data_IF_654426328799
#
_entry.id   IF_654426328799
#
_cell.length_a   1.000
_cell.length_b   1.000
_cell.length_c   1.000
_cell.angle_alpha   90.00
_cell.angle_beta   90.00
_cell.angle_gamma   90.00
#
_symmetry.space_group_name_H-M   'P 1'
#
loop_
_entity.id
_entity.type
_entity.pdbx_description
1 polymer ?
#
# COMPACT_ATOMS: atom_id res chain seq x y z
N UNK A 1 -38.36 -20.78 -57.05
CA UNK A 1 -39.17 -20.36 -56.36
C UNK A 1 -39.29 -20.95 -54.78
N UNK A 2 -39.19 -20.56 -54.16
CA UNK A 2 -39.26 -21.02 -53.07
C UNK A 2 -40.43 -20.84 -51.90
N UNK A 3 -40.61 -22.00 -51.04
CA UNK A 3 -41.82 -22.29 -50.88
C UNK A 3 -41.69 -22.49 -49.18
N UNK A 4 -42.66 -22.20 -48.45
CA UNK A 4 -42.67 -22.20 -46.69
C UNK A 4 -42.93 -23.63 -46.83
N UNK A 5 -42.26 -24.57 -45.81
CA UNK A 5 -42.25 -25.95 -45.49
C UNK A 5 -43.94 -26.03 -45.09
N UNK A 6 -44.95 -26.98 -45.27
CA UNK A 6 -46.02 -27.49 -44.51
C UNK A 6 -46.91 -26.81 -45.11
N UNK A 7 -47.16 -25.77 -45.80
CA UNK A 7 -48.00 -24.27 -46.01
C UNK A 7 -48.15 -24.65 -47.31
N UNK A 8 -49.73 -24.81 -47.33
CA UNK A 8 -50.50 -24.54 -48.54
C UNK A 8 -50.52 -23.58 -49.63
N UNK A 9 -50.46 -23.45 -51.05
CA UNK A 9 -50.23 -22.63 -51.44
C UNK A 9 -50.80 -22.96 -52.88
N UNK A 10 -51.02 -21.62 -53.55
CA UNK A 10 -51.60 -21.93 -55.43
C UNK A 10 -49.89 -22.04 -56.25
N UNK A 11 -49.54 -22.92 -57.00
CA UNK A 11 -48.50 -22.40 -57.75
C UNK A 11 -49.18 -22.12 -59.41
N UNK A 12 -48.47 -21.51 -60.32
CA UNK A 12 -48.72 -21.84 -61.85
C UNK A 12 -47.82 -22.69 -62.68
N UNK A 13 -48.55 -23.62 -63.22
CA UNK A 13 -47.92 -24.77 -64.16
C UNK A 13 -48.24 -24.52 -65.29
N UNK A 14 -47.16 -24.64 -66.52
CA UNK A 14 -47.71 -24.32 -67.63
C UNK A 14 -45.80 -23.52 -67.99
N UNK A 15 -46.39 -22.54 -69.33
CA UNK A 15 -47.23 -22.96 -70.89
C UNK A 15 -47.83 -24.52 -71.12
N UNK A 16 -48.60 -25.07 -70.86
CA UNK A 16 -49.18 -26.47 -71.65
C UNK A 16 -49.46 -25.89 -73.12
N UNK A 17 -48.41 -26.86 -74.13
CA UNK A 17 -49.05 -26.33 -75.32
C UNK A 17 -48.95 -28.22 -76.05
N UNK A 18 -49.97 -28.06 -76.91
CA UNK A 18 -49.85 -29.02 -78.07
C UNK A 18 -49.23 -29.77 -78.34
N UNK A 19 -49.14 -31.30 -77.88
CA UNK A 19 -48.27 -31.94 -78.36
C UNK A 19 -47.48 -32.46 -79.86
N UNK A 20 -48.63 -32.30 -80.80
CA UNK A 20 -48.59 -32.35 -82.05
C UNK A 20 -47.48 -31.03 -83.19
N UNK A 21 -48.05 -29.75 -82.25
CA UNK A 21 -47.30 -28.57 -83.00
C UNK A 21 -46.27 -27.73 -82.14
N UNK A 22 -46.28 -28.24 -80.63
CA UNK A 22 -45.51 -27.92 -79.56
C UNK A 22 -45.67 -26.33 -79.09
N UNK A 23 -46.56 -25.93 -80.10
CA UNK A 23 -46.95 -24.14 -79.56
C UNK A 23 -48.03 -23.84 -79.43
N UNK A 24 -49.18 -24.72 -79.94
CA UNK A 24 -50.84 -24.09 -79.70
C UNK A 24 -51.12 -23.95 -78.29
N UNK A 25 -51.23 -23.13 -77.52
CA UNK A 25 -51.99 -23.33 -76.24
C UNK A 25 -53.15 -24.29 -76.06
N UNK A 26 -52.79 -24.87 -75.16
CA UNK A 26 -53.97 -25.85 -74.62
C UNK A 26 -54.80 -25.59 -73.68
N UNK A 27 -56.01 -24.76 -73.61
CA UNK A 27 -56.60 -23.76 -72.86
C UNK A 27 -58.08 -25.02 -72.46
N UNK A 28 -58.08 -26.70 -72.63
CA UNK A 28 -59.33 -27.56 -72.54
C UNK A 28 -58.60 -28.85 -71.73
N UNK A 29 -57.57 -27.90 -70.97
CA UNK A 29 -57.11 -29.56 -70.35
C UNK A 29 -57.82 -29.68 -68.80
N UNK A 30 -58.07 -31.09 -68.35
CA UNK A 30 -58.49 -31.67 -66.93
C UNK A 30 -57.77 -32.63 -66.17
N UNK A 31 -56.43 -31.29 -66.18
CA UNK A 31 -55.46 -31.76 -64.75
C UNK A 31 -56.31 -32.30 -63.80
N UNK A 32 -56.24 -33.45 -63.64
CA UNK A 32 -56.88 -33.75 -62.17
C UNK A 32 -55.76 -34.01 -60.86
N UNK A 33 -55.91 -34.40 -60.00
CA UNK A 33 -55.10 -34.48 -58.75
C UNK A 33 -53.94 -35.60 -59.04
N UNK A 34 -54.23 -37.29 -60.15
CA UNK A 34 -53.60 -37.99 -60.29
C UNK A 34 -52.41 -37.65 -61.40
N UNK A 35 -52.47 -37.01 -62.31
CA UNK A 35 -51.76 -35.93 -63.30
C UNK A 35 -50.81 -35.43 -62.99
N UNK A 36 -50.86 -34.86 -61.48
CA UNK A 36 -50.09 -33.68 -61.13
C UNK A 36 -49.05 -34.77 -59.90
N UNK A 37 -47.70 -34.73 -60.65
CA UNK A 37 -46.88 -35.90 -59.83
C UNK A 37 -46.12 -34.94 -59.05
N UNK A 38 -45.76 -35.11 -57.80
CA UNK A 38 -44.16 -34.91 -56.89
C UNK A 38 -42.95 -35.85 -57.00
N UNK A 39 -42.05 -34.84 -56.78
CA UNK A 39 -41.06 -35.76 -56.40
C UNK A 39 -40.60 -35.06 -55.86
N UNK A 40 -40.09 -35.15 -54.16
CA UNK A 40 -39.92 -34.50 -52.86
C UNK A 40 -38.47 -34.93 -52.59
N UNK A 41 -37.25 -33.75 -53.01
CA UNK A 41 -36.26 -34.20 -52.31
C UNK A 41 -35.89 -35.25 -53.20
N UNK A 42 -35.70 -35.26 -54.69
CA UNK A 42 -35.31 -36.53 -55.14
C UNK A 42 -35.79 -37.64 -54.84
N UNK A 43 -37.19 -37.64 -53.87
CA UNK A 43 -37.60 -38.92 -54.26
C UNK A 43 -39.12 -39.37 -55.26
N UNK A 44 -39.24 -40.71 -54.99
CA UNK A 44 -39.78 -41.58 -56.31
C UNK A 44 -40.83 -40.51 -56.15
N UNK A 45 -41.35 -40.22 -57.53
CA UNK A 45 -42.86 -39.74 -57.81
C UNK A 45 -43.93 -40.23 -56.99
N UNK A 46 -44.60 -39.03 -56.57
CA UNK A 46 -46.24 -39.77 -56.13
C UNK A 46 -46.98 -38.40 -56.42
N UNK A 47 -48.66 -39.11 -56.53
CA UNK A 47 -50.17 -37.60 -56.95
C UNK A 47 -49.80 -37.00 -55.60
N UNK A 48 -49.89 -35.76 -56.25
CA UNK A 48 -50.33 -34.54 -55.35
C UNK A 48 -50.72 -34.76 -53.93
N UNK A 49 -51.13 -34.86 -53.04
CA UNK A 49 -51.83 -34.60 -51.83
C UNK A 49 -53.22 -33.79 -51.55
N UNK A 50 -53.19 -32.49 -52.22
CA UNK A 50 -54.17 -32.03 -52.64
C UNK A 50 -55.05 -32.11 -53.91
N UNK A 51 -56.27 -32.57 -52.83
CA UNK A 51 -57.55 -32.94 -53.82
C UNK A 51 -57.57 -32.26 -54.78
N UNK A 52 -57.57 -30.80 -54.88
CA UNK A 52 -58.28 -30.39 -56.38
C UNK A 52 -57.54 -30.32 -57.57
N UNK A 53 -58.53 -30.05 -58.62
CA UNK A 53 -58.17 -30.02 -60.32
C UNK A 53 -57.18 -28.94 -60.26
N UNK A 54 -56.61 -28.79 -61.19
CA UNK A 54 -55.78 -27.91 -61.63
C UNK A 54 -57.00 -27.21 -62.38
N UNK A 55 -56.74 -25.14 -62.91
CA UNK A 55 -57.60 -24.33 -63.07
C UNK A 55 -56.78 -23.84 -64.20
N UNK A 56 -57.68 -23.77 -65.35
CA UNK A 56 -56.97 -22.89 -66.21
C UNK A 56 -56.98 -21.14 -65.84
N UNK A 57 -55.86 -20.62 -66.48
CA UNK A 57 -55.94 -19.33 -66.39
C UNK A 57 -55.99 -18.69 -67.48
N UNK A 58 -54.60 -18.70 -68.35
CA UNK A 58 -54.84 -18.30 -69.83
C UNK A 58 -53.36 -17.95 -70.31
N UNK A 59 -53.70 -18.83 -71.54
CA UNK A 59 -52.37 -19.21 -72.59
C UNK A 59 -51.16 -20.39 -71.78
N UNK A 60 -52.25 -21.56 -72.07
CA UNK A 60 -51.83 -22.73 -71.51
C UNK A 60 -51.56 -22.53 -69.86
N UNK A 61 -51.60 -21.67 -69.19
CA UNK A 61 -51.36 -21.38 -68.13
C UNK A 61 -52.25 -22.34 -66.56
N UNK A 62 -51.98 -22.94 -66.14
CA UNK A 62 -53.22 -23.54 -64.69
C UNK A 62 -52.63 -23.13 -63.45
N UNK A 63 -53.44 -22.98 -62.73
CA UNK A 63 -53.11 -22.60 -61.55
C UNK A 63 -53.45 -23.69 -60.57
N UNK A 64 -52.32 -24.33 -59.93
CA UNK A 64 -53.16 -25.65 -59.37
C UNK A 64 -52.34 -25.41 -57.59
N UNK A 65 -53.47 -25.66 -56.50
CA UNK A 65 -53.15 -26.07 -55.76
C UNK A 65 -52.38 -26.86 -54.97
N UNK A 66 -51.34 -27.16 -53.61
CA UNK A 66 -50.53 -27.77 -53.18
C UNK A 66 -51.05 -27.23 -51.75
N UNK A 67 -51.19 -28.42 -51.01
CA UNK A 67 -51.37 -28.30 -49.43
C UNK A 67 -50.01 -28.65 -48.60
N UNK A 68 -50.42 -28.51 -47.30
CA UNK A 68 -49.21 -28.46 -46.23
C UNK A 68 -48.55 -29.70 -46.36
N UNK A 69 -49.26 -31.32 -46.63
CA UNK A 69 -48.61 -32.38 -47.27
C UNK A 69 -47.64 -32.33 -48.24
N UNK A 70 -47.89 -31.49 -49.68
CA UNK A 70 -47.19 -31.43 -50.73
C UNK A 70 -45.77 -30.46 -50.10
N UNK A 71 -45.88 -29.63 -49.64
CA UNK A 71 -44.51 -29.02 -48.89
C UNK A 71 -43.96 -29.39 -47.79
N UNK A 72 -44.54 -30.71 -47.30
CA UNK A 72 -44.09 -31.20 -46.06
C UNK A 72 -42.36 -31.55 -46.03
N UNK A 73 -41.51 -31.72 -46.95
CA UNK A 73 -40.52 -31.73 -46.90
C UNK A 73 -39.33 -30.88 -47.36
N UNK A 74 -38.31 -30.05 -46.68
CA UNK A 74 -37.45 -29.59 -47.29
C UNK A 74 -36.34 -29.74 -48.54
N UNK A 75 -36.34 -29.03 -49.37
CA UNK A 75 -34.84 -29.00 -50.30
C UNK A 75 -36.05 -29.26 -51.69
N UNK A 76 -35.36 -29.97 -52.76
CA UNK A 76 -36.46 -29.45 -53.97
C UNK A 76 -37.69 -29.99 -54.49
N UNK A 77 -38.26 -29.92 -54.26
CA UNK A 77 -40.01 -30.28 -54.85
C UNK A 77 -39.94 -29.59 -56.50
N UNK A 78 -40.14 -31.07 -57.52
CA UNK A 78 -40.26 -31.22 -58.62
C UNK A 78 -41.92 -31.43 -58.95
N UNK A 79 -42.69 -30.39 -59.60
CA UNK A 79 -43.99 -30.65 -59.76
C UNK A 79 -43.60 -31.36 -61.35
N UNK A 80 -44.29 -32.21 -61.87
CA UNK A 80 -44.24 -32.68 -63.42
C UNK A 80 -45.63 -33.05 -63.26
N UNK A 81 -46.94 -32.30 -64.75
CA UNK A 81 -47.53 -32.68 -65.22
C UNK A 81 -47.28 -33.27 -66.73
N UNK A 82 -48.31 -34.58 -66.96
CA UNK A 82 -48.13 -35.11 -68.45
C UNK A 82 -49.55 -35.54 -68.91
N UNK A 83 -50.21 -34.62 -69.18
CA UNK A 83 -51.88 -34.63 -69.39
C UNK A 83 -51.94 -34.81 -70.91
N UNK A 84 -52.69 -35.86 -71.41
CA UNK A 84 -52.71 -36.30 -72.72
C UNK A 84 -53.18 -35.30 -73.77
N UNK A 85 -52.47 -34.83 -74.95
CA UNK A 85 -52.96 -33.61 -75.84
C UNK A 85 -51.97 -32.52 -75.34
N UNK A 86 -51.10 -32.70 -74.45
CA UNK A 86 -50.03 -31.41 -73.84
C UNK A 86 -48.69 -32.24 -73.53
N UNK A 87 -47.54 -31.34 -74.28
CA UNK A 87 -46.40 -31.57 -73.90
C UNK A 87 -45.55 -31.81 -72.65
N UNK A 88 -45.59 -32.50 -71.56
CA UNK A 88 -44.97 -32.67 -70.10
C UNK A 88 -44.07 -31.63 -70.34
N UNK A 89 -45.09 -30.83 -68.77
CA UNK A 89 -44.18 -29.60 -68.04
C UNK A 89 -43.98 -29.91 -67.20
N UNK A 90 -42.75 -29.10 -66.16
CA UNK A 90 -42.17 -29.74 -64.65
C UNK A 90 -42.48 -28.29 -64.16
N UNK A 91 -42.10 -27.92 -62.97
CA UNK A 91 -41.67 -27.01 -62.24
C UNK A 91 -40.77 -27.35 -60.72
N UNK A 92 -39.83 -26.70 -60.84
CA UNK A 92 -38.72 -26.86 -59.70
C UNK A 92 -39.19 -25.53 -58.16
N UNK A 93 -39.30 -26.48 -57.25
CA UNK A 93 -39.46 -25.81 -56.39
C UNK A 93 -38.78 -25.67 -55.33
N UNK A 94 -38.59 -25.12 -54.41
CA UNK A 94 -37.18 -24.71 -52.97
C UNK A 94 -37.97 -25.12 -52.03
N UNK A 95 -38.08 -26.38 -51.19
CA UNK A 95 -38.97 -26.07 -50.00
C UNK A 95 -37.79 -25.72 -48.74
N UNK A 96 -38.05 -24.69 -48.13
CA UNK A 96 -37.46 -23.89 -47.54
C UNK A 96 -37.79 -23.92 -45.57
N UNK A 97 -37.01 -24.09 -44.49
CA UNK A 97 -37.98 -24.01 -43.24
C UNK A 97 -38.58 -23.17 -42.79
N UNK A 98 -39.74 -22.74 -42.19
CA UNK A 98 -40.66 -21.47 -41.79
C UNK A 98 -39.55 -20.55 -41.31
N UNK A 99 -39.07 -20.92 -40.47
CA UNK A 99 -37.41 -19.78 -39.96
C UNK A 99 -37.15 -19.12 -41.12
N UNK A 100 -36.42 -19.70 -41.92
CA UNK A 100 -35.86 -19.04 -42.80
C UNK A 100 -36.86 -18.39 -44.23
N UNK A 101 -38.10 -18.71 -44.26
CA UNK A 101 -38.99 -18.43 -45.02
C UNK A 101 -39.41 -16.98 -44.60
N UNK A 102 -40.17 -17.30 -43.19
CA UNK A 102 -40.16 -16.04 -42.24
C UNK A 102 -39.43 -14.76 -42.54
N UNK A 103 -37.99 -15.43 -42.15
CA UNK A 103 -36.91 -14.45 -42.03
C UNK A 103 -36.65 -13.42 -43.48
N UNK A 104 -36.81 -13.86 -44.83
CA UNK A 104 -36.61 -14.02 -46.17
C UNK A 104 -37.76 -12.88 -46.22
N UNK A 105 -38.71 -13.53 -46.40
CA UNK A 105 -40.01 -12.77 -46.94
C UNK A 105 -41.39 -12.19 -46.13
N UNK A 106 -40.83 -12.78 -44.84
CA UNK A 106 -41.99 -12.37 -43.84
C UNK A 106 -41.01 -11.07 -42.50
N UNK A 107 -41.88 -10.85 -41.84
CA UNK A 107 -40.94 -9.68 -40.63
C UNK A 107 -40.32 -10.07 -39.75
N UNK A 108 -39.58 -11.70 -39.48
CA UNK A 108 -39.08 -12.18 -38.42
C UNK A 108 -37.08 -11.80 -38.64
N UNK A 109 -36.59 -12.21 -38.06
CA UNK A 109 -35.17 -12.23 -38.24
C UNK A 109 -34.73 -13.31 -37.88
N UNK A 110 -33.86 -13.43 -38.86
CA UNK A 110 -32.70 -14.64 -39.31
C UNK A 110 -31.90 -15.00 -37.92
N UNK A 111 -32.44 -15.91 -37.51
CA UNK A 111 -31.30 -16.54 -36.26
C UNK A 111 -30.33 -17.23 -36.67
N UNK A 112 -29.03 -17.05 -36.48
CA UNK A 112 -27.98 -17.39 -36.65
C UNK A 112 -26.61 -17.91 -35.33
N UNK A 113 -25.73 -18.56 -35.87
CA UNK A 113 -24.61 -18.46 -35.03
C UNK A 113 -23.45 -18.54 -36.04
N UNK A 114 -23.32 -16.98 -35.96
CA UNK A 114 -21.95 -16.76 -36.08
C UNK A 114 -20.69 -17.17 -35.91
N UNK A 115 -19.88 -17.60 -37.38
CA UNK A 115 -18.85 -18.37 -37.03
C UNK A 115 -17.72 -17.35 -36.68
N UNK A 116 -17.49 -16.01 -37.58
CA UNK A 116 -16.74 -15.10 -37.42
C UNK A 116 -17.76 -13.79 -37.48
N UNK A 117 -17.11 -12.91 -36.75
CA UNK A 117 -17.55 -11.26 -36.39
C UNK A 117 -16.28 -10.48 -36.82
N UNK A 118 -16.34 -9.94 -37.90
CA UNK A 118 -14.83 -9.00 -38.31
C UNK A 118 -15.13 -7.85 -37.52
N UNK A 119 -13.51 -7.03 -37.31
CA UNK A 119 -13.81 -6.44 -36.92
C UNK A 119 -14.20 -5.30 -37.19
N UNK A 120 -14.66 -4.22 -36.77
CA UNK A 120 -15.72 -3.31 -37.10
C UNK A 120 -17.22 -3.96 -37.24
N UNK A 121 -17.54 -4.75 -37.23
CA UNK A 121 -18.88 -5.04 -38.07
C UNK A 121 -20.08 -4.75 -36.73
N UNK A 122 -19.74 -5.25 -35.29
CA UNK A 122 -19.96 -4.46 -34.27
C UNK A 122 -19.37 -3.49 -33.89
N UNK A 123 -20.09 -2.08 -33.82
CA UNK A 123 -19.52 -0.75 -33.45
C UNK A 123 -20.12 -0.52 -32.20
N UNK A 124 -19.60 0.32 -31.35
CA UNK A 124 -20.44 1.08 -30.19
C UNK A 124 -21.83 1.13 -30.37
N UNK A 125 -22.14 1.89 -31.64
CA UNK A 125 -23.61 1.87 -31.79
C UNK A 125 -24.40 0.85 -32.70
N UNK A 126 -23.86 -0.17 -33.00
CA UNK A 126 -24.71 -1.30 -32.66
C UNK A 126 -24.95 -2.04 -31.76
N UNK A 127 -24.47 -2.05 -30.51
CA UNK A 127 -24.70 -2.58 -29.11
C UNK A 127 -25.97 -1.47 -28.76
N UNK A 128 -27.23 -1.93 -28.89
CA UNK A 128 -28.62 -1.05 -28.13
C UNK A 128 -28.16 -1.06 -26.97
N UNK A 129 -28.62 0.56 -26.34
CA UNK A 129 -28.74 0.64 -24.98
C UNK A 129 -29.22 -0.85 -24.08
N UNK A 130 -28.87 -1.53 -23.41
CA UNK A 130 -29.13 -2.22 -22.63
C UNK A 130 -29.09 -3.84 -22.98
N UNK A 131 -28.74 -3.91 -24.62
CA UNK A 131 -28.10 -4.92 -25.46
C UNK A 131 -27.53 -6.08 -24.62
N UNK A 132 -26.42 -5.35 -24.08
CA UNK A 132 -26.05 -5.83 -22.46
C UNK A 132 -26.10 -5.32 -21.19
N UNK A 133 -26.67 -5.73 -20.49
CA UNK A 133 -27.13 -5.62 -19.12
C UNK A 133 -26.04 -6.86 -18.28
N UNK A 134 -26.09 -6.28 -16.73
CA UNK A 134 -24.99 -7.04 -15.89
C UNK A 134 -25.66 -8.52 -15.89
N UNK A 135 -26.80 -8.99 -16.35
CA UNK A 135 -26.97 -10.63 -15.90
C UNK A 135 -26.16 -11.24 -17.99
N UNK A 136 -26.38 -10.24 -18.62
CA UNK A 136 -25.09 -10.90 -20.08
C UNK A 136 -23.67 -10.89 -19.33
N UNK A 137 -23.45 -9.79 -18.57
CA UNK A 137 -21.81 -9.66 -18.24
C UNK A 137 -21.69 -10.89 -16.85
N UNK A 138 -21.27 -12.25 -17.32
CA UNK A 138 -20.75 -12.94 -15.96
C UNK A 138 -19.43 -12.35 -14.84
N UNK A 139 -20.25 -12.79 -14.09
CA UNK A 139 -18.90 -12.50 -12.84
C UNK A 139 -17.64 -12.51 -12.99
N UNK A 140 -17.29 -13.79 -14.05
CA UNK A 140 -15.70 -13.79 -14.02
C UNK A 140 -14.86 -12.36 -15.20
N UNK A 141 -15.91 -11.98 -16.05
CA UNK A 141 -15.67 -10.46 -16.96
C UNK A 141 -15.40 -9.46 -15.75
N UNK A 142 -16.15 -9.54 -14.92
CA UNK A 142 -16.41 -8.24 -13.66
C UNK A 142 -14.69 -8.62 -12.90
N UNK A 143 -14.85 -9.60 -12.60
CA UNK A 143 -13.35 -10.40 -11.51
C UNK A 143 -12.08 -9.54 -12.65
N UNK A 144 -11.93 -10.17 -14.09
CA UNK A 144 -11.21 -9.58 -15.18
C UNK A 144 -10.53 -8.14 -15.03
N UNK A 145 -11.74 -7.47 -15.40
CA UNK A 145 -11.99 -6.22 -15.47
C UNK A 145 -11.07 -5.63 -14.06
N UNK A 146 -11.22 -6.02 -13.11
CA UNK A 146 -11.46 -5.75 -11.81
C UNK A 146 -9.68 -5.68 -11.30
N UNK A 147 -9.22 -6.60 -11.69
CA UNK A 147 -7.68 -7.56 -11.61
C UNK A 147 -7.01 -6.20 -12.53
N UNK A 148 -7.51 -6.53 -13.86
CA UNK A 148 -6.97 -5.53 -15.00
C UNK A 148 -6.63 -4.07 -14.46
N UNK A 149 -7.67 -3.71 -13.89
CA UNK A 149 -7.54 -2.24 -13.34
C UNK A 149 -6.83 -2.00 -12.11
N UNK A 150 -6.56 -2.77 -11.62
CA UNK A 150 -5.84 -2.69 -10.52
C UNK A 150 -4.66 -3.15 -10.43
N UNK A 151 -3.77 -3.65 -11.42
CA UNK A 151 -2.89 -4.30 -12.48
C UNK A 151 -2.07 -3.12 -13.19
N UNK A 152 -3.23 -2.12 -13.59
CA UNK A 152 -2.31 -1.27 -14.65
C UNK A 152 -1.58 -0.24 -13.92
N UNK A 153 -0.70 -0.23 -14.70
CA UNK A 153 0.42 0.79 -14.36
C UNK A 153 0.14 2.34 -13.99
N UNK A 154 0.11 2.71 -13.17
CA UNK A 154 -0.30 3.95 -12.54
C UNK A 154 0.36 5.62 -14.00
N UNK A 155 1.79 5.07 -14.45
CA UNK A 155 2.65 5.98 -15.44
C UNK A 155 1.52 6.47 -16.63
N UNK A 156 0.72 5.40 -17.27
CA UNK A 156 -0.11 5.79 -18.33
C UNK A 156 -1.39 6.92 -17.72
N UNK A 157 -1.67 7.03 -16.14
CA UNK A 157 -2.81 7.84 -16.12
C UNK A 157 -2.38 9.11 -15.51
N UNK A 158 -1.45 9.57 -15.06
CA UNK A 158 -0.90 10.68 -14.63
C UNK A 158 -1.26 12.16 -14.63
N UNK A 159 -2.53 11.94 -15.85
CA UNK A 159 -3.12 13.34 -16.07
C UNK A 159 -3.56 14.12 -14.63
N UNK A 160 -3.43 15.16 -14.97
CA UNK A 160 -4.04 16.44 -13.41
C UNK A 160 -5.45 16.07 -13.74
N UNK A 161 -5.54 15.98 -11.90
CA UNK A 161 -6.66 14.96 -11.45
C UNK A 161 -7.53 13.94 -12.11
N UNK A 162 -6.71 13.27 -12.22
CA UNK A 162 -6.90 11.72 -12.17
C UNK A 162 -7.17 10.70 -11.16
N UNK A 163 -7.72 9.75 -10.87
CA UNK A 163 -7.14 8.79 -9.76
C UNK A 163 -5.81 8.41 -9.79
N UNK A 164 -5.22 8.01 -10.72
CA UNK A 164 -3.77 7.77 -11.57
C UNK A 164 -2.57 9.16 -10.52
N UNK A 165 -2.91 10.00 -10.72
CA UNK A 165 -2.44 11.16 -10.55
C UNK A 165 -2.63 11.44 -9.07
N UNK A 166 -3.30 11.42 -8.23
CA UNK A 166 -3.56 11.11 -6.46
C UNK A 166 -3.17 9.67 -6.08
N UNK A 167 -2.82 8.68 -6.37
CA UNK A 167 -2.27 7.25 -6.13
C UNK A 167 -0.77 7.58 -6.07
N UNK A 168 -0.15 8.50 -7.36
CA UNK A 168 1.05 8.56 -7.96
C UNK A 168 1.44 9.51 -6.94
N UNK A 169 1.33 10.83 -6.30
CA UNK A 169 0.68 11.55 -5.43
C UNK A 169 1.21 10.69 -4.19
N UNK A 170 0.15 10.11 -3.64
CA UNK A 170 -0.11 9.37 -2.32
C UNK A 170 1.42 8.23 -2.00
N UNK A 171 1.83 7.72 -3.11
CA UNK A 171 2.90 6.70 -3.57
C UNK A 171 4.22 7.68 -3.46
N UNK A 172 4.25 8.96 -4.04
CA UNK A 172 5.46 9.37 -3.77
C UNK A 172 5.76 10.45 -2.76
N UNK A 173 4.38 10.95 -2.14
CA UNK A 173 4.49 11.16 -0.69
C UNK A 173 4.67 10.09 0.44
N UNK A 174 5.06 8.99 -0.06
CA UNK A 174 5.58 7.74 1.23
C UNK A 174 7.00 7.81 0.57
N UNK A 175 7.12 9.07 1.72
CA UNK A 175 8.99 9.04 1.53
C UNK A 175 9.48 7.55 2.28
N UNK A 176 10.59 7.51 1.40
CA UNK A 176 11.45 5.78 2.28
C UNK A 176 11.60 5.96 3.31
N UNK A 177 11.76 4.60 3.86
CA UNK A 177 11.90 4.87 5.59
C UNK A 177 13.38 5.21 5.91
N UNK A 178 14.17 5.43 5.12
CA UNK A 178 15.02 6.04 5.38
C UNK A 178 14.89 7.89 5.18
N UNK A 179 14.38 8.10 4.60
CA UNK A 179 13.89 9.71 4.31
C UNK A 179 13.03 10.09 5.58
N UNK A 180 12.34 9.59 6.02
CA UNK A 180 11.13 9.50 7.34
C UNK A 180 12.31 9.61 8.08
N UNK A 181 12.86 8.45 8.21
CA UNK A 181 14.06 8.55 9.71
C UNK A 181 14.96 9.76 9.38
N UNK A 182 15.29 9.93 8.07
CA UNK A 182 16.17 11.50 8.48
C UNK A 182 15.42 12.70 8.52
N UNK A 183 14.18 12.69 8.36
CA UNK A 183 13.23 13.61 8.72
C UNK A 183 12.69 13.90 10.25
N UNK A 184 12.90 12.74 10.49
CA UNK A 184 12.52 12.38 11.96
C UNK A 184 13.67 12.72 13.04
N UNK A 185 14.88 12.29 12.80
CA UNK A 185 16.27 12.54 13.37
C UNK A 185 16.58 13.53 13.37
N UNK A 186 16.54 14.33 11.90
CA UNK A 186 17.05 16.38 11.82
C UNK A 186 16.26 17.09 11.53
N UNK A 187 15.22 16.81 12.25
CA UNK A 187 14.38 17.54 12.48
C UNK A 187 14.74 18.66 14.07
N UNK A 188 14.18 19.84 13.35
CA UNK A 188 14.71 21.07 14.16
C UNK A 188 14.14 20.88 15.51
N UNK A 189 15.06 21.16 16.80
CA UNK A 189 13.94 20.86 18.13
C UNK A 189 12.96 22.28 18.16
N UNK A 190 14.25 23.45 17.33
CA UNK A 190 13.17 24.35 17.72
C UNK A 190 11.41 25.46 17.71
N UNK A 191 11.08 24.45 16.75
CA UNK A 191 9.68 24.23 16.92
C UNK A 191 8.66 23.37 17.58
N UNK A 192 9.57 22.53 18.60
CA UNK A 192 8.97 21.88 19.40
C UNK A 192 9.64 22.15 20.53
N UNK A 193 9.46 23.07 21.04
CA UNK A 193 9.76 23.58 22.56
C UNK A 193 8.80 24.31 23.27
N UNK A 194 7.58 23.81 23.07
CA UNK A 194 6.43 23.76 23.91
C UNK A 194 6.24 23.07 25.12
N UNK A 195 6.04 23.27 25.84
CA UNK A 195 6.25 22.99 27.49
C UNK A 195 5.67 21.31 27.27
N UNK A 196 5.94 20.56 28.01
CA UNK A 196 6.19 19.09 28.23
C UNK A 196 5.48 18.44 26.82
N UNK A 197 6.12 19.21 25.57
CA UNK A 197 6.47 18.28 24.48
C UNK A 197 7.66 17.21 24.39
N UNK A 198 7.51 16.52 24.04
CA UNK A 198 8.77 15.50 23.63
C UNK A 198 10.22 16.61 23.56
N UNK A 199 9.98 17.40 22.18
CA UNK A 199 11.31 18.43 21.77
C UNK A 199 11.62 19.20 23.04
N UNK A 200 10.65 19.63 24.02
CA UNK A 200 11.29 20.36 24.58
C UNK A 200 12.00 19.38 26.16
N UNK A 201 11.31 18.12 26.28
CA UNK A 201 12.62 17.69 27.33
C UNK A 201 13.51 16.98 26.29
N UNK A 202 13.76 16.90 24.84
CA UNK A 202 14.83 16.19 24.50
C UNK A 202 16.15 17.86 24.10
N UNK A 203 15.43 18.90 24.40
CA UNK A 203 16.29 20.12 24.54
C UNK A 203 16.59 20.28 26.05
N UNK A 204 15.84 20.20 27.09
CA UNK A 204 16.33 19.89 28.28
C UNK A 204 17.27 19.13 29.07
N UNK A 205 17.70 18.10 28.41
CA UNK A 205 18.17 16.91 28.29
C UNK A 205 20.22 16.98 27.71
N UNK A 206 19.72 17.72 26.87
CA UNK A 206 20.91 18.18 25.89
C UNK A 206 21.31 19.89 25.82
N UNK A 207 20.77 20.75 26.04
CA UNK A 207 21.26 22.14 26.09
C UNK A 207 21.31 22.64 27.82
N UNK A 208 21.33 23.78 27.37
CA UNK A 208 21.63 24.85 28.64
C UNK A 208 20.86 24.70 29.87
N UNK A 209 19.94 23.67 29.82
CA UNK A 209 19.29 23.25 31.36
C UNK A 209 20.18 22.02 31.71
N UNK A 210 21.40 21.26 30.92
CA UNK A 210 22.23 20.67 30.94
C UNK A 210 23.67 20.73 31.72
N UNK A 211 23.59 21.90 32.15
CA UNK A 211 24.21 22.76 32.94
C UNK A 211 24.39 22.70 34.90
N UNK A 212 25.11 21.14 35.34
CA UNK A 212 24.70 20.92 36.57
C UNK A 212 24.83 22.07 37.50
N UNK A 213 25.34 23.14 37.11
CA UNK A 213 25.04 24.61 38.33
C UNK A 213 24.36 25.21 37.48
N UNK A 214 23.18 24.88 36.61
CA UNK A 214 21.94 26.18 37.04
C UNK A 214 20.89 25.55 37.52
N UNK A 215 20.79 24.31 37.68
CA UNK A 215 20.12 23.30 38.87
C UNK A 215 20.55 23.57 39.90
N UNK A 216 19.46 24.23 41.07
CA UNK A 216 19.46 24.22 42.25
C UNK A 216 19.86 23.35 43.02
N UNK A 217 20.79 23.24 43.47
CA UNK A 217 21.00 21.74 44.18
C UNK A 217 20.62 21.32 45.28
N UNK A 218 19.91 20.12 45.96
CA UNK A 218 19.22 20.19 47.20
C UNK A 218 20.62 20.29 48.13
N UNK A 219 19.91 20.61 49.41
CA UNK A 219 20.92 20.61 51.11
C UNK A 219 21.25 19.60 50.96
N UNK A 220 20.47 18.58 50.92
CA UNK A 220 20.93 17.31 51.10
C UNK A 220 20.64 16.26 49.94
N UNK A 221 21.92 15.13 50.14
CA UNK A 221 21.34 14.22 49.22
C UNK A 221 20.99 12.75 50.03
N UNK A 222 20.11 12.06 49.57
CA UNK A 222 19.76 10.59 50.11
C UNK A 222 21.24 9.83 50.41
N UNK A 223 21.01 8.76 51.36
CA UNK A 223 22.64 8.11 51.67
C UNK A 223 23.15 7.17 50.04
N UNK A 224 24.24 7.05 49.57
CA UNK A 224 24.81 6.41 49.01
C UNK A 224 24.18 6.77 47.61
N UNK A 225 24.09 7.96 47.71
CA UNK A 225 23.76 8.55 46.47
C UNK A 225 25.11 9.69 45.85
N UNK A 226 25.91 9.44 44.47
CA UNK A 226 26.83 10.50 44.36
C UNK A 226 26.84 12.15 45.29
N UNK A 227 26.18 12.79 45.47
CA UNK A 227 26.35 14.10 46.17
C UNK A 227 26.57 13.74 47.35
N UNK A 228 25.93 12.70 47.95
CA UNK A 228 26.24 12.22 49.43
C UNK A 228 27.55 11.80 49.64
N UNK A 229 27.90 11.04 48.52
CA UNK A 229 29.12 10.60 49.18
C UNK A 229 30.58 11.79 48.73
N UNK A 230 29.92 12.48 47.96
CA UNK A 230 30.77 13.68 47.48
C UNK A 230 31.12 14.56 48.83
N UNK A 231 29.86 15.18 49.19
CA UNK A 231 29.52 16.08 50.34
C UNK A 231 30.68 15.29 51.78
N UNK A 232 30.13 14.34 51.96
CA UNK A 232 30.30 13.68 53.46
C UNK A 232 31.56 13.49 53.31
N UNK A 233 31.96 12.45 52.13
CA UNK A 233 33.72 12.13 52.04
C UNK A 233 34.77 12.64 51.27
N UNK A 234 34.39 13.79 50.61
CA UNK A 234 35.35 14.63 50.31
C UNK A 234 35.87 15.84 51.25
N UNK A 235 34.82 16.48 51.81
CA UNK A 235 35.16 17.76 52.68
C UNK A 235 35.66 16.93 54.12
N UNK A 236 35.31 15.63 54.46
CA UNK A 236 36.61 15.28 55.87
C UNK A 236 37.52 14.86 55.40
N UNK A 237 37.90 14.26 53.99
CA UNK A 237 39.25 14.37 53.67
C UNK A 237 40.16 15.44 53.18
N UNK A 238 39.84 16.56 52.49
CA UNK A 238 40.20 17.91 52.55
C UNK A 238 40.05 18.68 53.71
N UNK A 239 39.21 18.55 54.73
CA UNK A 239 39.59 19.15 56.21
C UNK A 239 41.28 18.52 56.87
N UNK A 240 41.20 17.04 56.46
CA UNK A 240 42.25 16.81 57.02
C UNK A 240 43.97 16.72 56.13
N UNK A 241 43.92 17.73 54.49
CA UNK A 241 44.74 17.89 53.77
C UNK A 241 45.70 18.59 54.25
N UNK A 242 44.98 19.71 54.79
CA UNK A 242 45.48 20.69 55.53
C UNK A 242 46.49 21.06 56.25
N UNK A 243 47.21 19.57 56.88
CA UNK A 243 48.64 19.76 57.93
C UNK A 243 48.15 20.64 59.10
N UNK A 244 47.61 21.19 59.19
CA UNK A 244 47.24 22.19 60.53
C UNK A 244 46.19 21.71 61.40
N UNK A 245 46.48 21.11 62.42
CA UNK A 245 45.64 20.73 63.34
C UNK A 245 46.46 21.47 64.37
N UNK A 246 45.30 22.85 64.63
CA UNK A 246 45.97 23.93 65.43
C UNK A 246 45.90 23.08 67.22
N UNK A 247 45.26 21.99 67.55
CA UNK A 247 45.16 21.83 69.15
C UNK A 247 43.67 22.05 69.28
N UNK A 248 42.93 21.57 70.24
CA UNK A 248 41.68 21.96 71.06
C UNK A 248 41.41 22.50 72.52
N UNK A 249 42.65 22.56 72.80
CA UNK A 249 43.12 23.35 74.48
C UNK A 249 42.36 24.65 74.60
N UNK A 250 42.54 25.14 75.94
CA UNK A 250 41.44 26.60 76.17
C UNK A 250 42.27 27.76 76.27
N UNK A 251 43.70 27.90 75.97
CA UNK A 251 44.99 28.71 75.59
C UNK A 251 45.53 28.90 74.86
N UNK A 252 45.97 30.26 73.85
CA UNK A 252 46.63 30.39 72.58
C UNK A 252 47.85 31.03 72.97
N UNK A 253 48.71 29.79 72.24
CA UNK A 253 50.00 29.94 72.64
C UNK A 253 50.83 29.99 71.27
N UNK A 254 51.28 31.51 71.27
CA UNK A 254 52.60 31.59 69.44
C UNK A 254 53.60 30.82 70.17
N UNK A 255 54.32 30.20 69.21
CA UNK A 255 55.84 30.13 69.08
C UNK A 255 56.23 30.84 67.35
N UNK A 256 57.48 31.52 68.44
CA UNK A 256 58.11 31.91 67.11
C UNK A 256 59.11 31.04 66.75
N UNK A 257 59.58 31.17 65.73
CA UNK A 257 60.73 30.05 65.43
C UNK A 257 61.98 30.77 64.39
N UNK A 258 62.91 30.88 64.97
CA UNK A 258 64.33 32.03 64.64
C UNK A 258 65.22 31.51 64.18
N UNK A 259 66.42 31.05 63.41
CA UNK A 259 67.57 31.20 63.29
C UNK A 259 68.32 31.74 64.58
N UNK A 260 68.97 30.84 65.06
CA UNK A 260 69.67 31.49 66.67
C UNK A 260 70.90 31.96 65.85
N UNK A 261 71.67 32.18 64.82
CA UNK A 261 72.84 33.00 64.36
C UNK A 261 72.43 34.26 64.17
N UNK A 262 71.32 34.24 63.22
CA UNK A 262 70.74 35.60 62.68
C UNK A 262 69.84 36.60 62.88
N UNK A 263 68.87 35.73 63.70
CA UNK A 263 67.60 36.02 64.21
C UNK A 263 65.91 36.00 63.22
N UNK A 264 66.52 35.63 62.13
CA UNK A 264 65.60 35.56 60.67
C UNK A 264 64.56 34.92 61.09
N UNK A 265 63.78 35.50 60.72
CA UNK A 265 62.14 33.74 60.91
C UNK A 265 61.88 32.96 60.15
N UNK A 266 62.15 31.77 60.81
CA UNK A 266 62.34 30.49 59.71
C UNK A 266 60.71 30.04 59.30
N UNK A 267 60.24 30.94 58.28
CA UNK A 267 58.85 30.21 57.87
C UNK A 267 58.73 28.66 57.32
N UNK A 268 57.73 28.32 56.80
CA UNK A 268 57.24 27.03 56.44
C UNK A 268 58.10 25.51 57.26
N UNK A 269 58.56 26.31 58.36
CA UNK A 269 59.45 24.72 59.15
C UNK A 269 57.58 23.87 60.06
N UNK A 270 57.71 22.72 59.77
CA UNK A 270 56.64 21.82 60.43
C UNK A 270 56.77 21.86 61.57
N UNK A 271 56.01 22.54 62.75
CA UNK A 271 55.96 22.20 63.84
C UNK A 271 54.93 21.50 64.77
N UNK A 272 55.37 20.67 65.50
CA UNK A 272 54.14 19.99 66.17
C UNK A 272 54.39 20.18 67.93
N UNK A 273 53.21 20.04 69.00
CA UNK A 273 53.33 20.45 69.98
C UNK A 273 53.10 18.75 70.64
N UNK A 274 53.95 18.12 71.66
CA UNK A 274 53.19 17.08 72.84
C UNK A 274 53.24 17.29 74.05
N UNK A 275 52.52 16.44 74.43
CA UNK A 275 51.72 16.15 75.97
C UNK A 275 53.81 15.76 76.94
N UNK A 276 54.51 14.80 76.22
CA UNK A 276 55.57 14.02 76.64
C UNK A 276 57.02 14.16 75.57
N UNK A 277 58.06 13.94 76.11
CA UNK A 277 59.16 14.32 75.65
C UNK A 277 59.65 13.70 74.78
N UNK A 278 58.60 12.57 74.39
CA UNK A 278 59.17 10.79 73.83
C UNK A 278 58.47 11.47 72.51
N UNK A 279 57.82 12.49 72.31
CA UNK A 279 56.83 12.94 71.05
C UNK A 279 55.56 11.78 70.90
N UNK A 280 55.07 10.97 71.96
CA UNK A 280 54.00 9.76 71.50
C UNK A 280 52.61 10.51 71.21
N UNK A 281 52.39 12.05 71.82
CA UNK A 281 51.20 11.87 71.91
C UNK A 281 51.08 13.74 71.18
N UNK A 282 50.69 13.71 70.18
CA UNK A 282 50.85 14.96 69.31
C UNK A 282 49.60 15.77 69.40
N UNK A 283 49.57 17.08 70.25
CA UNK A 283 48.05 17.70 70.91
C UNK A 283 48.20 18.64 69.68
N UNK A 284 48.87 19.43 69.03
CA UNK A 284 48.43 20.35 68.06
C UNK A 284 49.76 20.34 66.78
N UNK A 285 49.77 20.41 65.89
CA UNK A 285 50.74 20.60 64.81
C UNK A 285 50.12 21.73 63.83
N UNK A 286 51.31 22.07 62.67
CA UNK A 286 51.18 23.03 61.84
C UNK A 286 52.44 23.39 61.18
N UNK A 287 52.39 24.58 59.87
CA UNK A 287 53.62 25.35 59.74
C UNK A 287 53.75 26.27 59.69
N UNK A 288 54.83 26.90 60.27
CA UNK A 288 55.14 28.29 60.35
C UNK A 288 54.45 29.07 59.75
N UNK A 289 54.00 30.55 59.38
CA UNK A 289 53.68 31.36 58.67
C UNK A 289 55.23 32.24 57.86
N UNK A 290 55.10 33.13 57.32
CA UNK A 290 56.31 33.93 56.65
C UNK A 290 56.99 34.39 57.65
N UNK A 291 56.50 34.65 59.00
CA UNK A 291 57.46 35.14 59.63
C UNK A 291 57.70 34.33 60.40
N UNK A 292 57.84 33.08 60.68
CA UNK A 292 58.27 32.41 61.54
C UNK A 292 57.32 31.81 62.46
N UNK A 293 55.88 32.14 62.40
CA UNK A 293 55.29 31.95 63.89
C UNK A 293 54.12 31.01 63.41
N UNK A 294 53.97 30.24 64.57
CA UNK A 294 52.81 29.50 64.51
C UNK A 294 51.76 29.11 65.68
N UNK A 295 50.75 29.99 65.77
CA UNK A 295 49.75 29.79 67.03
C UNK A 295 49.26 27.91 66.87
N UNK A 296 49.17 27.73 68.27
CA UNK A 296 48.67 26.32 68.83
C UNK A 296 47.10 26.84 70.03
N UNK A 297 46.37 25.95 70.33
CA UNK A 297 45.30 26.02 70.88
C UNK A 297 45.42 24.70 71.52
N UNK A 298 46.34 24.95 72.79
CA UNK A 298 47.06 23.87 73.60
C UNK A 298 46.30 24.62 75.19
N UNK A 299 46.07 23.19 76.17
CA UNK A 299 45.89 23.63 77.53
C UNK A 299 46.86 24.04 78.42
N UNK A 300 46.61 24.70 79.05
CA UNK A 300 47.66 25.19 80.28
C UNK A 300 48.79 24.15 80.94
N UNK A 301 50.02 24.43 80.67
CA UNK A 301 50.91 23.42 81.06
C UNK A 301 52.18 23.36 80.49
N UNK A 302 53.01 22.21 80.28
CA UNK A 302 54.41 21.94 80.01
C UNK A 302 54.17 21.38 78.83
N UNK A 303 54.80 21.63 77.84
CA UNK A 303 54.94 21.40 76.03
C UNK A 303 55.89 21.13 75.59
N UNK A 304 55.75 19.86 74.64
CA UNK A 304 57.29 19.57 74.09
C UNK A 304 56.62 20.09 72.60
N UNK A 305 57.75 20.92 72.21
CA UNK A 305 57.47 21.51 70.84
C UNK A 305 58.77 20.66 69.89
N UNK A 306 57.92 20.37 68.68
CA UNK A 306 59.35 19.73 67.65
C UNK A 306 59.20 20.88 66.53
N UNK A 307 60.71 20.51 65.87
CA UNK A 307 60.66 21.52 64.63
C UNK A 307 61.57 20.70 63.58
N UNK A 308 60.73 20.21 62.37
CA UNK A 308 61.40 20.09 61.24
C UNK A 308 61.26 20.81 60.37
N UNK A 309 62.45 21.18 59.44
CA UNK A 309 62.79 22.02 58.26
C UNK A 309 63.74 21.03 57.56
N UNK A 310 63.81 21.29 55.86
CA UNK A 310 64.74 20.46 55.18
C UNK A 310 66.08 21.39 55.31
N UNK A 311 67.31 21.12 55.63
CA UNK A 311 68.48 22.12 55.37
C UNK A 311 68.09 23.29 56.79
N UNK A 312 67.78 22.58 58.02
CA UNK A 312 67.78 23.26 59.30
C UNK A 312 68.05 22.02 60.26
N UNK A 313 68.83 22.21 61.27
CA UNK A 313 68.92 20.95 62.38
C UNK A 313 68.33 21.61 63.36
N UNK A 314 67.69 21.46 64.03
CA UNK A 314 66.84 21.70 65.88
C UNK A 314 67.45 21.01 66.50
N UNK A 315 67.54 21.41 67.45
CA UNK A 315 67.56 20.93 68.92
C UNK A 315 66.14 20.11 69.71
N UNK A 316 65.47 19.35 69.18
CA UNK A 316 64.47 18.91 69.53
C UNK A 316 64.15 17.85 70.65
N UNK A 317 63.30 17.68 71.69
CA UNK A 317 62.22 18.99 72.05
C UNK A 317 62.30 19.79 72.26
N UNK A 318 61.92 21.82 72.52
CA UNK A 318 62.06 22.48 72.78
C UNK A 318 60.88 22.14 74.12
N UNK A 319 61.31 22.52 74.97
CA UNK A 319 60.01 22.85 76.88
C UNK A 319 59.41 24.05 76.36
N UNK A 320 57.97 24.06 76.25
CA UNK A 320 57.89 25.88 76.34
C UNK A 320 56.55 24.99 77.24
N UNK A 321 56.08 26.16 78.13
CA UNK A 321 55.37 26.30 79.05
C UNK A 321 53.89 27.33 78.93
N UNK A 322 52.90 26.69 77.97
CA UNK A 322 51.55 27.07 78.23
C UNK A 322 51.11 27.40 79.28
N UNK A 323 50.87 29.04 79.47
CA UNK A 323 49.97 30.06 80.54
C UNK A 323 48.85 29.93 80.00
#
# INVERSE_FOLDING_TARGET
MYLKQSTAITIILGPFVDETDGKTAETGLTISQADVRLSKNGGAFAQKSDSGTCSHLENGNYSCGLNATDSNTLGRLRVAVHEAGALPVWLDLEVVGANVWDSLFGADRLQVHADEITAGLITAAAIATGAIDGDAVAADIVAEIADAVWDEALGGHLGAGSTGDALSDASAGSASPAAIADAVWDEGLGGHLTAGSTGDALNDAGGAAADPWATTLPGSYSSNTAGWILGQRLDAKISSISGNSPGAGAAEFTYTLTDAGSGNPIADADVWATSDSNGGVILASGRTDQNGRITFYLDPGTVYLWRQKSGWNFVNPDVEVVV
#
